data_IF_942625487842
#
_entry.id   IF_942625487842
#
_cell.length_a   1.000
_cell.length_b   1.000
_cell.length_c   1.000
_cell.angle_alpha   90.00
_cell.angle_beta   90.00
_cell.angle_gamma   90.00
#
_symmetry.space_group_name_H-M   'P 1'
#
loop_
_entity.id
_entity.type
_entity.pdbx_description
1 polymer ?
#
# COMPACT_ATOMS: atom_id res chain seq x y z
N UNK A 1 -25.43 9.33 79.56
CA UNK A 1 -24.77 9.53 78.37
C UNK A 1 -25.67 8.50 77.19
N UNK A 2 -26.35 8.71 77.03
CA UNK A 2 -26.98 7.81 75.43
C UNK A 2 -26.03 8.50 73.68
N UNK A 3 -25.88 6.59 73.94
CA UNK A 3 -24.77 6.64 72.39
C UNK A 3 -25.93 6.83 71.74
N UNK A 4 -25.64 7.87 70.71
CA UNK A 4 -26.31 8.12 69.45
C UNK A 4 -25.53 7.81 68.35
N UNK A 5 -26.07 6.62 67.93
CA UNK A 5 -26.09 5.82 66.80
C UNK A 5 -26.51 6.30 65.05
N UNK A 6 -25.68 6.99 64.72
CA UNK A 6 -25.91 7.85 63.53
C UNK A 6 -25.87 6.19 62.41
N UNK A 7 -27.23 6.48 62.15
CA UNK A 7 -28.00 6.05 60.73
C UNK A 7 -27.84 6.29 59.70
N UNK A 8 -27.15 6.22 58.69
CA UNK A 8 -26.98 7.35 57.10
C UNK A 8 -28.21 6.68 56.78
N UNK A 9 -29.13 8.31 56.34
CA UNK A 9 -30.21 8.71 55.55
C UNK A 9 -29.82 7.57 54.68
N UNK A 10 -31.10 7.23 53.84
CA UNK A 10 -31.10 6.41 52.51
C UNK A 10 -30.43 7.15 51.08
N UNK A 11 -30.36 8.44 51.23
CA UNK A 11 -29.78 9.06 50.28
C UNK A 11 -28.35 8.86 50.41
N UNK A 12 -27.66 8.85 51.66
CA UNK A 12 -26.42 8.37 51.36
C UNK A 12 -26.02 7.15 50.48
N UNK A 13 -26.55 6.25 51.41
CA UNK A 13 -26.75 4.77 50.62
C UNK A 13 -26.39 4.39 49.27
N UNK A 14 -27.22 5.80 48.48
CA UNK A 14 -27.57 5.57 47.13
C UNK A 14 -26.55 6.29 46.53
N UNK A 15 -25.86 6.88 47.47
CA UNK A 15 -24.77 7.99 46.52
C UNK A 15 -23.78 7.46 46.37
N UNK A 16 -23.40 6.84 47.16
CA UNK A 16 -22.13 5.53 47.72
C UNK A 16 -22.12 4.65 46.35
N UNK A 17 -23.31 3.88 46.61
CA UNK A 17 -23.40 3.11 45.57
C UNK A 17 -22.97 3.55 44.03
N UNK A 18 -23.27 4.54 43.91
CA UNK A 18 -23.25 5.07 42.66
C UNK A 18 -21.78 5.76 42.37
N UNK A 19 -20.84 6.08 43.48
CA UNK A 19 -19.85 6.88 43.52
C UNK A 19 -18.92 5.39 43.41
N UNK A 20 -19.27 4.12 43.64
CA UNK A 20 -19.03 3.11 44.11
C UNK A 20 -18.90 2.11 42.33
N UNK A 21 -19.75 2.62 42.17
CA UNK A 21 -20.44 2.14 40.52
C UNK A 21 -19.42 2.71 39.28
N UNK A 22 -19.04 4.09 39.58
CA UNK A 22 -18.31 4.83 38.83
C UNK A 22 -16.86 4.35 38.67
N UNK A 23 -16.41 3.97 40.16
CA UNK A 23 -14.89 3.59 40.01
C UNK A 23 -14.71 2.21 39.71
N UNK A 24 -15.94 1.64 39.48
CA UNK A 24 -15.75 0.46 38.68
C UNK A 24 -15.35 0.41 37.13
N UNK A 25 -16.34 0.86 37.13
CA UNK A 25 -16.61 2.14 35.40
C UNK A 25 -15.15 2.04 34.66
N UNK A 26 -14.54 3.03 36.09
CA UNK A 26 -12.98 3.50 35.79
C UNK A 26 -12.09 2.65 35.15
N UNK A 27 -12.27 1.39 36.68
CA UNK A 27 -11.02 0.18 36.73
C UNK A 27 -11.26 -1.01 35.40
N UNK A 28 -12.55 -0.61 34.95
CA UNK A 28 -13.31 -1.89 33.49
C UNK A 28 -13.17 -1.08 32.69
N UNK A 29 -12.50 -0.25 32.20
CA UNK A 29 -12.14 1.09 31.47
C UNK A 29 -10.64 1.19 31.06
N UNK A 30 -10.36 0.43 29.72
CA UNK A 30 -8.85 0.03 29.89
C UNK A 30 -9.00 1.61 28.84
N UNK A 31 -8.15 2.33 29.21
CA UNK A 31 -7.94 4.06 28.83
C UNK A 31 -6.99 4.13 27.67
N UNK A 32 -6.39 2.56 27.07
CA UNK A 32 -5.12 2.56 26.34
C UNK A 32 -4.24 3.29 27.08
N UNK A 33 -2.74 2.45 26.93
CA UNK A 33 -1.47 2.61 26.88
C UNK A 33 -0.69 3.67 25.56
N UNK A 34 -0.74 4.87 26.03
CA UNK A 34 0.06 6.06 25.39
C UNK A 34 1.98 5.01 25.51
N UNK A 35 2.86 5.11 24.96
CA UNK A 35 4.38 5.36 25.00
C UNK A 35 4.73 6.45 25.89
N UNK A 36 5.96 7.03 26.60
CA UNK A 36 6.52 8.03 26.70
C UNK A 36 6.82 8.75 25.80
N UNK A 37 7.62 7.68 24.81
CA UNK A 37 8.78 7.73 23.81
C UNK A 37 7.76 9.09 22.68
N UNK A 38 8.40 9.98 22.70
CA UNK A 38 8.78 11.47 21.61
C UNK A 38 9.26 11.29 20.90
N UNK A 39 9.36 10.91 19.30
CA UNK A 39 10.54 11.63 18.81
C UNK A 39 10.65 12.99 18.57
N UNK A 40 11.69 13.28 18.45
CA UNK A 40 12.42 14.51 18.27
C UNK A 40 11.75 14.97 16.39
N UNK A 41 11.20 16.14 17.10
CA UNK A 41 10.71 16.93 15.55
C UNK A 41 11.82 17.20 14.29
N UNK A 42 12.07 16.18 14.09
CA UNK A 42 13.24 16.38 12.59
C UNK A 42 12.37 15.53 11.75
N UNK A 43 11.72 16.95 10.69
CA UNK A 43 11.17 16.44 9.82
C UNK A 43 11.86 15.30 8.91
N UNK A 44 11.36 14.15 8.64
CA UNK A 44 12.07 13.20 7.74
C UNK A 44 12.85 14.09 6.64
N UNK A 45 13.98 14.26 6.29
CA UNK A 45 14.83 14.63 5.45
C UNK A 45 14.25 13.88 3.91
N UNK A 46 13.67 14.12 2.59
CA UNK A 46 13.79 13.05 1.60
C UNK A 46 15.21 13.01 1.28
N UNK A 47 15.21 11.65 0.56
CA UNK A 47 16.51 10.85 0.22
C UNK A 47 17.00 12.03 -1.11
N UNK A 48 18.27 12.35 -0.88
CA UNK A 48 19.10 12.48 -2.32
C UNK A 48 18.30 11.54 -3.98
N UNK A 49 18.42 12.30 -4.94
CA UNK A 49 17.79 11.77 -6.12
C UNK A 49 19.08 10.67 -6.77
N UNK A 50 20.78 11.36 -5.88
CA UNK A 50 21.68 9.95 -6.42
C UNK A 50 21.91 8.98 -5.33
N UNK A 51 20.66 9.09 -4.70
CA UNK A 51 21.09 8.12 -3.44
C UNK A 51 21.03 6.28 -4.28
N UNK A 52 21.86 5.32 -3.73
CA UNK A 52 21.98 4.07 -4.09
C UNK A 52 20.72 3.29 -4.38
N UNK A 53 19.84 3.69 -3.60
CA UNK A 53 18.18 2.78 -3.55
C UNK A 53 17.17 3.46 -4.37
N UNK A 54 17.56 4.72 -5.23
CA UNK A 54 17.00 5.18 -6.66
C UNK A 54 17.76 4.72 -8.08
N UNK A 55 19.32 3.84 -7.58
CA UNK A 55 19.67 3.48 -9.11
C UNK A 55 19.27 2.70 -9.80
N UNK A 56 19.01 2.76 -11.16
CA UNK A 56 18.53 1.86 -12.32
C UNK A 56 17.04 1.33 -12.24
N UNK A 57 16.68 0.67 -13.65
CA UNK A 57 15.01 0.52 -13.75
C UNK A 57 13.58 -0.21 -12.78
N UNK A 58 12.82 0.31 -13.03
CA UNK A 58 11.44 0.10 -12.49
C UNK A 58 10.68 -1.21 -12.76
N UNK A 59 10.51 -1.93 -11.74
CA UNK A 59 8.98 -2.85 -11.94
C UNK A 59 8.79 -2.53 -10.01
N UNK A 60 7.44 -3.39 -10.23
CA UNK A 60 6.05 -3.11 -9.14
C UNK A 60 5.57 -3.87 -9.49
N UNK A 61 4.83 -5.18 -8.59
CA UNK A 61 4.17 -6.23 -8.57
C UNK A 61 2.42 -5.94 -7.71
N UNK A 62 1.49 -6.94 -7.90
CA UNK A 62 0.78 -6.14 -7.50
C UNK A 62 -0.41 -7.78 -7.58
N UNK A 63 -1.11 -8.20 -6.56
CA UNK A 63 -2.02 -9.22 -6.42
C UNK A 63 -3.54 -9.56 -6.18
N UNK A 64 -4.17 -10.48 -6.59
CA UNK A 64 -5.41 -10.78 -6.17
C UNK A 64 -5.69 -12.36 -5.91
N UNK A 65 -6.33 -13.08 -5.45
CA UNK A 65 -6.88 -14.11 -4.97
C UNK A 65 -6.46 -15.31 -6.32
N UNK A 66 -6.33 -15.31 -7.59
CA UNK A 66 -6.11 -15.92 -8.23
C UNK A 66 -5.35 -15.61 -9.82
N UNK A 67 -4.92 -14.16 -9.65
CA UNK A 67 -4.14 -13.09 -10.78
C UNK A 67 -3.38 -12.28 -9.62
N UNK A 68 -2.29 -12.09 -10.46
CA UNK A 68 -1.35 -11.38 -10.58
C UNK A 68 -1.02 -10.29 -11.86
N UNK A 69 -0.99 -9.22 -10.96
CA UNK A 69 -0.95 -7.97 -11.96
C UNK A 69 0.83 -7.69 -11.65
N UNK A 70 1.51 -7.93 -12.60
CA UNK A 70 3.00 -7.27 -13.21
C UNK A 70 3.19 -6.00 -13.61
N UNK A 71 3.34 -4.86 -12.95
CA UNK A 71 3.70 -3.75 -13.46
C UNK A 71 5.45 -3.07 -13.43
N UNK A 72 5.60 -2.75 -14.99
CA UNK A 72 6.84 -1.88 -14.48
C UNK A 72 7.19 -0.95 -16.08
N UNK A 73 8.20 0.13 -15.79
CA UNK A 73 7.62 1.13 -16.43
C UNK A 73 9.63 0.88 -17.45
N UNK A 74 9.23 1.37 -18.50
CA UNK A 74 10.24 1.44 -19.27
C UNK A 74 10.53 2.83 -19.63
N UNK A 75 12.07 3.20 -19.48
CA UNK A 75 11.87 5.18 -19.74
C UNK A 75 11.89 5.89 -20.89
N UNK A 76 12.54 5.38 -22.12
CA UNK A 76 12.71 5.76 -23.64
C UNK A 76 12.11 5.11 -24.15
N UNK A 77 11.65 4.24 -24.33
CA UNK A 77 10.90 3.29 -25.67
C UNK A 77 9.31 2.29 -25.06
N UNK A 78 8.89 2.10 -25.75
CA UNK A 78 7.64 1.01 -25.21
C UNK A 78 7.92 -0.19 -25.03
N UNK A 79 9.29 -0.31 -25.72
CA UNK A 79 9.49 -2.20 -24.93
C UNK A 79 8.49 -2.84 -25.27
N UNK A 80 9.17 -4.26 -24.55
CA UNK A 80 8.22 -5.71 -24.83
C UNK A 80 7.16 -5.48 -23.57
N UNK A 81 6.18 -5.49 -23.78
CA UNK A 81 5.06 -4.96 -22.92
C UNK A 81 4.75 -7.35 -22.66
N UNK A 82 5.81 -7.92 -22.83
CA UNK A 82 5.60 -9.32 -22.49
C UNK A 82 6.39 -9.77 -20.89
N UNK A 83 5.31 -10.64 -20.49
CA UNK A 83 5.96 -11.41 -19.13
C UNK A 83 6.36 -12.67 -19.30
N UNK A 84 7.13 -13.52 -19.41
CA UNK A 84 7.19 -14.69 -19.41
C UNK A 84 7.74 -15.57 -18.18
N UNK A 85 6.40 -16.94 -17.88
CA UNK A 85 6.52 -17.56 -16.69
C UNK A 85 7.07 -18.48 -17.74
N UNK A 86 8.19 -19.25 -15.96
CA UNK A 86 9.15 -19.86 -16.09
C UNK A 86 8.38 -21.86 -16.17
N UNK A 87 7.36 -21.70 -15.19
CA UNK A 87 7.12 -23.09 -15.13
C UNK A 87 6.17 -23.52 -16.26
N UNK A 88 5.30 -22.72 -17.25
CA UNK A 88 5.02 -22.83 -18.42
C UNK A 88 5.04 -21.59 -19.91
N UNK A 89 5.45 -22.20 -20.42
CA UNK A 89 6.04 -20.95 -21.78
C UNK A 89 4.75 -20.23 -22.24
N UNK A 90 3.86 -20.15 -21.37
CA UNK A 90 2.61 -19.47 -21.60
C UNK A 90 2.76 -18.06 -21.46
N UNK A 91 2.63 -17.33 -22.68
CA UNK A 91 2.96 -15.70 -22.82
C UNK A 91 1.98 -14.82 -21.86
N UNK A 92 2.29 -13.92 -21.27
CA UNK A 92 0.96 -13.31 -20.35
C UNK A 92 -0.25 -12.85 -21.90
N UNK A 93 -1.54 -12.75 -21.68
CA UNK A 93 -2.14 -12.50 -22.76
C UNK A 93 -3.14 -11.36 -22.59
N UNK A 94 -3.04 -10.52 -21.77
CA UNK A 94 -3.50 -9.02 -21.32
C UNK A 94 -2.10 -8.07 -20.41
N UNK A 95 -1.35 -7.73 -21.49
CA UNK A 95 -1.06 -6.20 -21.33
C UNK A 95 -1.34 -4.81 -21.71
N UNK A 96 -1.23 -4.26 -21.05
CA UNK A 96 -1.93 -2.53 -21.42
C UNK A 96 -0.90 -1.94 -21.03
N UNK A 97 -0.30 -0.86 -21.87
CA UNK A 97 0.52 -0.25 -21.75
C UNK A 97 -0.12 1.34 -21.61
N UNK A 98 0.96 2.49 -20.59
CA UNK A 98 -0.27 3.54 -20.41
C UNK A 98 0.98 4.50 -20.51
N UNK A 99 0.87 5.80 -20.70
CA UNK A 99 1.75 7.06 -19.86
C UNK A 99 0.76 8.02 -19.56
N UNK A 100 1.71 8.56 -18.46
CA UNK A 100 0.92 9.80 -17.27
C UNK A 100 1.74 11.20 -17.85
N UNK A 101 1.02 12.01 -18.35
CA UNK A 101 1.42 13.60 -18.19
C UNK A 101 0.66 13.84 -16.97
N UNK A 102 1.76 14.61 -16.42
CA UNK A 102 1.42 15.65 -15.15
C UNK A 102 2.49 17.12 -15.34
N UNK A 103 1.76 18.23 -15.72
CA UNK A 103 1.83 19.48 -15.47
C UNK A 103 3.34 19.24 -17.12
N UNK A 104 4.54 19.76 -16.73
CA UNK A 104 5.66 19.66 -17.81
C UNK A 104 6.08 18.11 -17.40
N UNK A 105 6.03 17.71 -16.44
CA UNK A 105 6.41 16.18 -16.59
C UNK A 105 5.77 14.85 -17.32
N UNK A 106 6.40 14.02 -18.63
CA UNK A 106 6.27 12.58 -18.86
C UNK A 106 6.73 11.98 -18.36
N UNK A 107 5.78 10.97 -17.79
CA UNK A 107 5.98 9.14 -17.39
C UNK A 107 7.15 8.64 -18.78
N UNK A 108 8.19 7.85 -18.32
CA UNK A 108 7.86 6.59 -19.39
C UNK A 108 7.02 5.71 -19.61
N UNK A 109 6.92 4.74 -20.10
CA UNK A 109 5.77 4.04 -20.63
C UNK A 109 5.05 2.84 -19.51
N UNK A 110 4.67 3.38 -18.97
CA UNK A 110 4.38 1.92 -17.78
C UNK A 110 3.23 1.16 -18.45
N UNK A 111 4.00 -0.10 -17.74
CA UNK A 111 3.51 -1.71 -18.50
C UNK A 111 2.57 -1.89 -17.43
N UNK A 112 1.24 -2.40 -17.90
CA UNK A 112 0.55 -3.10 -16.55
C UNK A 112 -0.10 -4.91 -17.36
N UNK A 113 0.57 -5.89 -16.85
CA UNK A 113 0.37 -7.10 -16.86
C UNK A 113 -0.87 -8.40 -16.16
N UNK A 114 -1.64 -8.60 -16.66
CA UNK A 114 -2.11 -9.79 -15.54
C UNK A 114 -1.73 -11.01 -15.70
N UNK A 115 -1.14 -11.30 -15.19
CA UNK A 115 -1.05 -13.27 -15.20
C UNK A 115 -2.40 -13.45 -14.54
N UNK A 116 -3.00 -14.44 -15.03
CA UNK A 116 -4.19 -15.57 -14.49
C UNK A 116 -3.66 -16.92 -14.53
N UNK A 117 -4.65 -17.50 -13.98
CA UNK A 117 -4.55 -18.81 -13.60
C UNK A 117 -3.46 -19.57 -13.06
N UNK A 118 -3.08 -18.69 -12.02
CA UNK A 118 -1.88 -19.32 -10.81
C UNK A 118 -2.39 -20.50 -9.94
N UNK A 119 -1.93 -21.28 -9.99
CA UNK A 119 -1.78 -22.71 -8.67
C UNK A 119 -1.60 -21.52 -7.37
N UNK A 120 -2.67 -22.19 -6.15
CA UNK A 120 -2.52 -21.74 -4.99
C UNK A 120 -1.03 -21.83 -4.22
N UNK A 121 -0.52 -21.63 -3.36
CA UNK A 121 0.46 -21.43 -2.49
C UNK A 121 2.22 -22.00 -3.32
N UNK A 122 2.14 -21.84 -4.83
CA UNK A 122 2.94 -21.77 -5.41
C UNK A 122 3.73 -21.04 -6.12
N UNK A 123 5.74 -20.92 -6.12
CA UNK A 123 6.18 -20.02 -6.23
C UNK A 123 6.06 -20.18 -7.78
N UNK A 124 6.40 -19.13 -8.32
CA UNK A 124 6.59 -18.83 -9.96
C UNK A 124 8.06 -17.80 -10.02
N UNK A 125 8.69 -17.91 -10.85
CA UNK A 125 9.64 -17.26 -11.63
C UNK A 125 9.06 -16.31 -12.56
N UNK A 126 9.01 -14.75 -13.14
CA UNK A 126 9.03 -13.72 -14.06
C UNK A 126 9.56 -13.36 -14.62
N UNK A 127 9.75 -12.90 -16.03
CA UNK A 127 10.77 -12.09 -16.57
C UNK A 127 10.13 -10.90 -17.29
N UNK A 128 10.38 -9.85 -17.23
CA UNK A 128 10.46 -8.17 -17.85
C UNK A 128 11.61 -7.59 -18.90
N UNK A 129 11.28 -7.01 -19.58
CA UNK A 129 11.82 -6.23 -20.56
C UNK A 129 12.29 -7.40 -21.79
N UNK A 130 13.14 -6.75 -22.80
CA UNK A 130 13.86 -7.34 -23.46
C UNK A 130 15.11 -7.25 -24.33
N UNK A 131 15.46 -8.27 -24.79
CA UNK A 131 16.69 -8.41 -25.27
C UNK A 131 17.50 -8.03 -24.51
N UNK A 132 18.71 -6.83 -24.30
CA UNK A 132 19.57 -7.08 -23.56
C UNK A 132 19.42 -6.56 -22.10
N UNK A 133 18.01 -6.20 -21.46
CA UNK A 133 17.32 -5.38 -20.57
C UNK A 133 16.28 -6.33 -20.19
N UNK A 134 16.09 -7.76 -19.90
CA UNK A 134 15.95 -8.76 -19.15
C UNK A 134 16.06 -8.73 -17.55
N UNK A 135 14.96 -8.41 -16.97
CA UNK A 135 15.36 -8.73 -15.19
C UNK A 135 14.09 -9.51 -14.66
N UNK A 136 15.05 -10.62 -13.99
CA UNK A 136 13.77 -11.79 -13.65
C UNK A 136 13.82 -11.60 -11.95
N UNK A 137 12.27 -12.05 -11.63
CA UNK A 137 12.16 -11.61 -10.44
C UNK A 137 10.62 -12.83 -9.98
N UNK A 138 10.83 -12.90 -8.46
CA UNK A 138 9.69 -14.51 -8.15
C UNK A 138 9.07 -13.83 -7.28
N UNK A 139 7.62 -14.56 -7.28
CA UNK A 139 6.60 -14.32 -5.89
C UNK A 139 5.93 -15.59 -5.59
N UNK A 140 5.75 -15.98 -4.51
CA UNK A 140 4.56 -16.96 -4.18
C UNK A 140 2.90 -16.59 -4.20
N UNK A 141 2.21 -17.26 -4.77
CA UNK A 141 0.96 -17.24 -4.28
C UNK A 141 0.31 -17.73 -3.20
N UNK A 142 -0.67 -16.85 -2.47
CA UNK A 142 -0.89 -17.37 -0.83
C UNK A 142 -1.91 -18.69 -1.22
N UNK A 143 -1.60 -18.96 -0.01
CA UNK A 143 -2.45 -20.55 -0.28
C UNK A 143 -4.03 -20.18 -0.16
N UNK A 144 -4.85 -21.40 -0.65
CA UNK A 144 -5.89 -21.35 -1.17
C UNK A 144 -7.19 -20.78 0.12
N UNK A 145 -8.01 -19.88 -0.40
CA UNK A 145 -8.86 -19.04 0.59
C UNK A 145 -9.58 -20.31 1.73
N UNK A 146 -9.56 -20.41 2.68
CA UNK A 146 -10.29 -21.16 4.20
C UNK A 146 -10.16 -20.27 5.25
N UNK A 147 -11.04 -20.77 6.07
CA UNK A 147 -11.56 -20.28 7.39
C UNK A 147 -10.07 -20.25 8.22
N UNK A 148 -9.70 -21.05 8.39
CA UNK A 148 -8.52 -21.68 9.42
C UNK A 148 -6.92 -21.63 8.69
N UNK A 149 -7.11 -20.78 7.44
CA UNK A 149 -6.04 -20.68 6.61
C UNK A 149 -4.31 -19.43 7.57
N UNK A 150 -3.80 -19.51 7.90
CA UNK A 150 -2.53 -18.56 8.05
C UNK A 150 -2.05 -17.82 7.34
N UNK A 151 -1.92 -16.37 7.69
CA UNK A 151 -1.88 -15.45 6.75
C UNK A 151 -0.61 -14.32 7.84
N UNK A 152 0.47 -13.67 7.11
CA UNK A 152 1.02 -12.60 7.69
C UNK A 152 1.20 -11.54 7.14
N UNK A 153 0.22 -10.54 7.33
CA UNK A 153 0.53 -9.12 6.67
C UNK A 153 1.16 -8.25 7.32
N UNK A 154 2.25 -7.17 6.20
CA UNK A 154 2.79 -6.52 6.78
C UNK A 154 1.99 -5.03 6.57
N UNK A 155 1.98 -4.38 7.58
CA UNK A 155 1.07 -2.69 7.67
C UNK A 155 1.83 -1.95 7.67
N UNK A 156 1.75 -0.87 6.54
CA UNK A 156 2.78 0.39 6.30
C UNK A 156 1.76 1.66 5.58
N UNK A 157 1.46 2.61 6.22
CA UNK A 157 1.53 3.58 5.66
C UNK A 157 2.31 5.08 5.94
N UNK A 158 1.59 6.23 5.16
CA UNK A 158 2.60 7.35 5.32
C UNK A 158 3.75 7.48 4.42
N UNK A 159 4.30 6.51 3.82
CA UNK A 159 6.20 6.08 3.30
C UNK A 159 6.41 7.48 2.51
N UNK A 160 5.62 8.37 2.31
CA UNK A 160 6.39 9.21 1.34
C UNK A 160 5.30 10.57 1.55
N UNK A 161 6.24 11.58 1.40
CA UNK A 161 5.65 13.00 1.69
C UNK A 161 6.52 13.73 0.67
N UNK A 162 5.73 14.24 -0.40
CA UNK A 162 6.61 15.07 -1.23
C UNK A 162 6.09 16.18 -1.79
N UNK A 163 6.92 17.35 -0.93
CA UNK A 163 5.58 18.83 -1.12
C UNK A 163 5.98 19.02 -3.12
N UNK A 164 5.39 19.99 -3.80
CA UNK A 164 5.53 20.63 -5.15
C UNK A 164 4.82 20.14 -6.05
N UNK A 165 4.55 18.51 -6.25
CA UNK A 165 3.80 17.89 -6.82
C UNK A 165 4.80 17.22 -7.87
N UNK A 166 6.09 16.72 -7.73
CA UNK A 166 7.65 16.89 -8.26
C UNK A 166 6.90 14.94 -8.99
N UNK A 167 6.54 14.86 -9.86
CA UNK A 167 5.99 13.52 -10.50
C UNK A 167 7.29 12.89 -10.47
N UNK A 168 9.21 13.52 -10.62
CA UNK A 168 9.83 12.50 -10.64
C UNK A 168 9.90 11.60 -9.32
N UNK A 169 9.46 12.03 -8.60
CA UNK A 169 9.71 11.49 -6.78
C UNK A 169 8.97 9.94 -6.80
N UNK A 170 7.80 10.21 -7.79
CA UNK A 170 6.94 8.50 -7.98
C UNK A 170 7.52 7.80 -8.34
N UNK A 171 9.28 8.11 -9.79
CA UNK A 171 9.88 6.85 -9.93
C UNK A 171 11.02 7.01 -9.14
N UNK A 172 11.08 7.90 -8.15
CA UNK A 172 12.21 7.49 -7.32
C UNK A 172 12.00 6.14 -6.30
N UNK A 173 10.41 6.35 -5.98
CA UNK A 173 9.77 6.25 -4.80
C UNK A 173 9.26 4.69 -5.63
N UNK A 174 9.15 4.64 -6.82
CA UNK A 174 9.20 3.13 -7.25
C UNK A 174 10.04 2.51 -6.92
N UNK A 175 11.74 2.91 -7.67
CA UNK A 175 12.61 2.05 -7.21
C UNK A 175 13.03 1.96 -5.99
N UNK A 176 12.94 2.66 -5.02
CA UNK A 176 13.17 2.43 -3.92
C UNK A 176 12.42 1.08 -2.88
N UNK A 177 11.43 0.55 -3.21
CA UNK A 177 10.00 0.13 -3.28
C UNK A 177 10.17 -1.75 -3.67
N UNK A 178 11.16 -1.64 -5.15
CA UNK A 178 10.62 -2.59 -6.09
C UNK A 178 11.34 -3.96 -5.00
N UNK A 179 12.53 -3.63 -4.34
CA UNK A 179 13.07 -4.42 -3.51
C UNK A 179 12.35 -5.29 -2.96
N UNK A 180 11.18 -4.90 -2.52
CA UNK A 180 9.94 -5.52 -1.88
C UNK A 180 8.61 -5.94 -2.67
N UNK A 181 8.19 -4.73 -3.51
CA UNK A 181 7.32 -5.27 -4.22
C UNK A 181 7.48 -6.55 -5.05
N UNK A 182 8.77 -6.06 -5.57
CA UNK A 182 8.63 -7.15 -6.88
C UNK A 182 8.15 -8.56 -6.39
N UNK A 183 8.56 -8.86 -4.87
CA UNK A 183 8.42 -10.78 -4.68
C UNK A 183 7.51 -10.44 -3.68
N UNK A 184 6.75 -9.68 -2.85
CA UNK A 184 5.65 -9.59 -2.35
C UNK A 184 4.53 -9.08 -2.67
N UNK A 185 3.14 -9.38 -2.75
CA UNK A 185 2.13 -8.14 -3.30
C UNK A 185 2.41 -6.98 -2.16
N UNK A 186 1.86 -5.95 -2.74
CA UNK A 186 0.82 -5.20 -1.80
C UNK A 186 0.24 -4.87 -2.03
N UNK A 187 -0.82 -4.17 -1.53
CA UNK A 187 -2.26 -3.65 -1.23
C UNK A 187 -2.31 -1.94 -1.60
N UNK A 188 -2.08 -1.05 -2.39
CA UNK A 188 -2.40 -0.28 -2.65
C UNK A 188 -4.02 0.61 -2.00
N UNK A 189 -3.63 1.19 -0.92
CA UNK A 189 -4.88 2.39 -1.10
C UNK A 189 -4.54 3.93 -0.86
N UNK A 190 -5.60 4.91 -1.68
CA UNK A 190 -5.12 6.13 -1.95
C UNK A 190 -5.56 6.72 -0.87
N UNK A 191 -4.20 7.75 -0.14
CA UNK A 191 -4.32 8.59 0.90
C UNK A 191 -4.85 10.11 0.38
N UNK A 192 -4.78 11.16 0.86
CA UNK A 192 -4.90 12.25 0.77
C UNK A 192 -3.70 12.81 -0.12
N UNK A 193 -2.16 12.58 -0.29
CA UNK A 193 -1.14 12.84 -0.88
C UNK A 193 -1.27 12.51 -2.34
N UNK A 194 -2.16 11.37 -2.44
CA UNK A 194 -2.34 10.58 -4.14
C UNK A 194 -3.27 11.72 -4.69
N UNK A 195 -3.75 12.64 -4.18
CA UNK A 195 -5.38 13.22 -4.82
C UNK A 195 -4.60 14.18 -5.52
N UNK A 196 -3.24 14.80 -5.86
CA UNK A 196 -2.52 15.48 -7.00
C UNK A 196 -3.41 16.38 -7.77
N UNK A 197 -4.10 16.85 -7.04
CA UNK A 197 -5.41 18.24 -7.77
C UNK A 197 -4.89 19.57 -7.52
N UNK A 198 -4.18 20.01 -8.55
CA UNK A 198 -3.61 21.20 -8.66
C UNK A 198 -3.83 22.42 -9.91
N UNK A 199 -4.95 22.77 -9.72
CA UNK A 199 -5.42 23.87 -10.48
C UNK A 199 -4.47 24.98 -11.11
N UNK A 200 -3.38 25.57 -9.93
CA UNK A 200 -2.46 26.59 -10.37
C UNK A 200 -1.86 26.26 -11.61
N UNK A 201 -1.54 24.92 -11.35
CA UNK A 201 -0.56 24.09 -13.07
C UNK A 201 -1.46 23.62 -13.66
N UNK A 202 -2.61 24.08 -14.04
CA UNK A 202 -3.87 23.33 -14.30
C UNK A 202 -4.16 21.49 -14.36
N UNK A 203 -3.48 21.14 -13.54
CA UNK A 203 -3.89 19.83 -13.15
C UNK A 203 -5.37 19.75 -12.18
N UNK A 204 -6.31 19.20 -12.88
CA UNK A 204 -8.09 19.32 -12.74
C UNK A 204 -8.24 18.03 -12.25
N UNK A 205 -7.54 16.42 -12.39
CA UNK A 205 -7.88 15.48 -12.74
C UNK A 205 -7.68 14.56 -10.98
N UNK A 206 -8.38 14.50 -10.05
CA UNK A 206 -7.54 13.59 -9.22
C UNK A 206 -7.11 12.40 -8.96
N UNK A 207 -6.00 11.80 -8.40
CA UNK A 207 -5.69 10.77 -8.57
C UNK A 207 -4.66 9.91 -9.89
N UNK A 208 -4.79 11.16 -10.21
CA UNK A 208 -4.34 10.96 -12.06
C UNK A 208 -2.77 10.04 -12.02
N UNK A 209 -1.97 10.83 -11.30
CA UNK A 209 -0.49 10.05 -11.00
C UNK A 209 -0.67 8.81 -10.65
N UNK A 210 -1.57 8.32 -10.00
CA UNK A 210 -1.70 7.24 -8.76
C UNK A 210 -2.28 6.53 -9.44
N UNK A 211 -3.94 6.43 -10.43
CA UNK A 211 -4.53 5.53 -11.26
C UNK A 211 -3.59 5.17 -12.14
N UNK A 212 -2.04 5.77 -12.56
CA UNK A 212 -1.94 5.28 -14.14
C UNK A 212 -0.44 4.25 -13.15
N UNK A 213 0.11 4.70 -12.07
CA UNK A 213 1.08 4.20 -11.63
C UNK A 213 0.79 2.33 -10.57
N UNK A 214 -0.98 2.71 -10.14
CA UNK A 214 -0.99 1.54 -9.50
C UNK A 214 -2.24 1.34 -9.70
N UNK A 215 -2.74 -0.13 -10.16
CA UNK A 215 -3.71 -0.69 -11.10
C UNK A 215 -3.81 -1.53 -9.79
N UNK A 216 -5.35 -1.54 -9.67
CA UNK A 216 -6.14 -2.02 -8.56
C UNK A 216 -6.66 -3.28 -8.71
N UNK A 217 -7.15 -4.51 -8.96
CA UNK A 217 -8.17 -5.42 -9.18
C UNK A 217 -9.63 -4.89 -9.66
N UNK A 218 -10.01 -3.93 -9.65
CA UNK A 218 -11.86 -3.55 -9.15
C UNK A 218 -12.58 -4.47 -9.79
N UNK A 219 -12.29 -4.52 -11.01
CA UNK A 219 -13.00 -5.04 -12.37
C UNK A 219 -13.01 -6.46 -12.11
N UNK A 220 -12.41 -7.01 -11.75
CA UNK A 220 -12.29 -8.25 -11.08
C UNK A 220 -13.00 -9.19 -10.35
N UNK A 221 -13.68 -8.18 -9.23
CA UNK A 221 -14.79 -8.06 -8.25
C UNK A 221 -15.93 -8.53 -8.87
N UNK A 222 -16.15 -8.17 -10.29
CA UNK A 222 -18.04 -7.95 -10.99
C UNK A 222 -18.31 -6.51 -10.89
N UNK A 223 -17.48 -5.62 -10.24
CA UNK A 223 -18.13 -4.92 -10.43
C UNK A 223 -17.92 -3.59 -11.39
N UNK A 224 -18.24 -3.24 -11.97
CA UNK A 224 -18.67 -2.01 -12.98
C UNK A 224 -19.02 -1.03 -12.89
N UNK A 225 -17.78 0.08 -13.84
CA UNK A 225 -17.85 1.35 -13.71
C UNK A 225 -19.50 2.14 -13.84
#
# INVERSE_FOLDING_TARGET
MGSHSFVPGSSALAVFACVACMLVYAVLCDGGMTSPFVREHWPSAAMPFDSDVFATPLDIMRRNSKAVIVQWVTPDEPGSNKVQKSQKKKQSEDTVVTSCKYYNYTSGYIHHCTIKDLEPDTKYHYEVGSGHVRRQFWFVTPPEVGPDVPYTFGLIGDLDDHPLHNSLRWDSWGRFIERSVAYQPWIWVAGNHEIDYCPEIGEYTPFKPHMHRYEVPYTIQGVKR
#
